data_IF_936245450001
#
_entry.id   IF_936245450001
#
_cell.length_a   1.000
_cell.length_b   1.000
_cell.length_c   1.000
_cell.angle_alpha   90.00
_cell.angle_beta   90.00
_cell.angle_gamma   90.00
#
_symmetry.space_group_name_H-M   'P 1'
#
loop_
_entity.id
_entity.type
_entity.pdbx_description
1 polymer ?
#
# COMPACT_ATOMS: atom_id res chain seq x y z
N UNK A 1 -17.77 -1.07 -14.01
CA UNK A 1 -16.53 -0.89 -12.64
C UNK A 1 -15.92 0.37 -11.99
N UNK A 2 -15.91 0.19 -11.16
CA UNK A 2 -15.13 1.35 -9.81
C UNK A 2 -14.44 1.70 -10.49
N UNK A 3 -14.11 3.40 -10.65
CA UNK A 3 -13.51 4.30 -10.88
C UNK A 3 -12.33 4.31 -9.74
N UNK A 4 -12.27 3.57 -8.86
CA UNK A 4 -11.07 4.01 -8.07
C UNK A 4 -10.90 2.33 -7.05
N UNK A 5 -9.72 2.09 -7.05
CA UNK A 5 -8.76 0.44 -7.00
C UNK A 5 -8.57 0.40 -5.14
N UNK A 6 -9.06 0.00 -3.74
CA UNK A 6 -8.31 -0.06 -2.39
C UNK A 6 -7.41 -1.29 -2.86
N UNK A 7 -5.84 -0.47 -2.32
CA UNK A 7 -4.75 -1.38 -2.03
C UNK A 7 -4.75 -1.47 -0.34
N UNK A 8 -3.97 -2.19 0.17
CA UNK A 8 -3.72 -2.93 1.26
C UNK A 8 -1.72 -2.47 1.39
N UNK A 9 -1.24 -2.27 2.32
CA UNK A 9 0.14 -1.85 3.16
C UNK A 9 1.08 -3.41 2.17
N UNK A 10 0.73 -4.53 1.90
CA UNK A 10 1.60 -5.41 1.55
C UNK A 10 1.90 -4.99 0.05
N UNK A 11 0.58 -5.06 -0.50
CA UNK A 11 0.52 -4.54 -2.43
C UNK A 11 1.28 -3.73 -2.56
N UNK A 12 1.05 -2.78 -1.88
CA UNK A 12 1.81 -1.24 -2.33
C UNK A 12 3.42 -1.19 -2.00
N UNK A 13 3.94 -2.17 -0.91
CA UNK A 13 5.62 -2.28 -0.29
C UNK A 13 6.13 -2.96 -1.46
N UNK A 14 5.41 -3.86 -2.36
CA UNK A 14 6.07 -4.73 -3.56
C UNK A 14 6.25 -3.76 -4.35
N UNK A 15 5.49 -2.55 -4.73
CA UNK A 15 6.28 -1.33 -5.55
C UNK A 15 7.50 -0.76 -5.63
N UNK A 16 7.84 -0.45 -4.33
CA UNK A 16 9.09 0.07 -3.32
C UNK A 16 10.29 -0.91 -3.34
N UNK A 17 9.78 -2.08 -2.86
CA UNK A 17 10.98 -2.89 -2.25
C UNK A 17 10.37 -4.49 -3.22
N UNK A 18 11.64 -5.08 -4.15
CA UNK A 18 11.98 -5.98 -4.63
C UNK A 18 11.76 -7.29 -3.54
N UNK A 19 10.62 -8.00 -3.65
CA UNK A 19 9.81 -9.33 -3.35
C UNK A 19 9.86 -10.26 -4.29
N UNK A 20 9.59 -11.62 -3.90
CA UNK A 20 9.04 -12.70 -5.44
C UNK A 20 7.72 -12.02 -6.14
N UNK A 21 7.09 -11.74 -5.76
CA UNK A 21 5.82 -10.88 -6.23
C UNK A 21 5.95 -9.67 -7.01
N UNK A 22 6.83 -9.07 -6.77
CA UNK A 22 6.85 -7.55 -7.63
C UNK A 22 6.86 -7.43 -8.54
N UNK A 23 6.86 -8.48 -9.53
CA UNK A 23 6.37 -8.12 -10.52
C UNK A 23 5.06 -8.13 -10.92
N UNK A 24 4.47 -8.90 -10.23
CA UNK A 24 2.47 -8.82 -10.43
C UNK A 24 2.19 -7.73 -9.87
N UNK A 25 2.48 -6.99 -8.92
CA UNK A 25 2.26 -6.00 -8.01
C UNK A 25 2.17 -4.83 -9.12
N UNK A 26 3.94 -4.59 -9.81
CA UNK A 26 3.78 -3.58 -10.86
C UNK A 26 2.94 -3.77 -12.01
N UNK A 27 2.95 -5.04 -11.87
CA UNK A 27 2.02 -5.01 -13.73
C UNK A 27 0.30 -4.63 -13.08
N UNK A 28 0.09 -4.56 -11.40
CA UNK A 28 -1.10 -3.84 -11.55
C UNK A 28 -1.33 -3.09 -11.40
N UNK A 29 -0.39 -1.76 -10.88
CA UNK A 29 0.02 -0.72 -10.92
C UNK A 29 0.04 -0.03 -12.18
N UNK A 30 0.48 -0.54 -13.21
CA UNK A 30 0.82 0.55 -14.17
C UNK A 30 -0.77 -0.24 -15.01
N UNK A 31 -1.05 -1.21 -15.28
CA UNK A 31 -2.67 -1.24 -15.62
C UNK A 31 -3.69 -0.05 -15.25
N UNK A 32 -3.65 -0.45 -13.51
CA UNK A 32 -4.11 1.05 -12.97
C UNK A 32 -4.16 2.02 -13.16
N UNK A 33 -3.03 2.51 -13.15
CA UNK A 33 -2.40 3.68 -14.24
C UNK A 33 -2.76 4.20 -15.69
N UNK A 34 -2.93 2.80 -16.60
CA UNK A 34 -3.27 3.21 -17.66
C UNK A 34 -5.04 3.44 -17.64
N UNK A 35 -5.55 2.92 -17.20
CA UNK A 35 -6.62 2.28 -16.36
C UNK A 35 -7.89 3.69 -16.29
N UNK A 36 -6.15 4.70 -15.84
CA UNK A 36 -6.46 5.99 -14.83
C UNK A 36 -7.74 6.17 -13.30
N UNK A 37 -6.97 4.69 -13.05
CA UNK A 37 -7.92 4.06 -11.38
C UNK A 37 -7.83 5.34 -10.51
N UNK A 38 -8.53 5.75 -9.82
CA UNK A 38 -7.63 6.35 -8.26
C UNK A 38 -7.58 5.04 -7.45
N UNK A 39 -6.29 5.59 -6.95
CA UNK A 39 -5.64 4.40 -5.98
C UNK A 39 -5.61 4.93 -4.68
N UNK A 40 -6.67 4.45 -3.73
CA UNK A 40 -6.74 4.49 -2.33
C UNK A 40 -6.66 3.56 -1.34
N UNK A 41 -6.06 3.89 0.09
CA UNK A 41 -6.01 2.87 0.97
C UNK A 41 -6.52 3.43 2.45
N UNK A 42 -6.67 2.45 3.41
CA UNK A 42 -7.40 3.20 4.78
C UNK A 42 -6.14 4.09 5.47
N UNK A 43 -6.46 4.88 6.00
CA UNK A 43 -5.27 5.48 6.73
C UNK A 43 -4.42 5.18 7.45
N UNK A 44 -4.83 4.20 8.11
CA UNK A 44 -3.68 2.86 8.61
C UNK A 44 -2.92 2.35 8.15
N UNK A 45 -2.65 2.92 6.65
CA UNK A 45 -1.84 2.40 5.65
C UNK A 45 -0.37 2.47 6.10
N UNK A 46 -0.47 4.07 6.24
CA UNK A 46 0.31 4.40 6.32
C UNK A 46 1.44 4.61 7.70
N UNK A 47 1.37 3.88 8.68
CA UNK A 47 1.41 3.83 9.37
C UNK A 47 1.71 1.56 9.45
N UNK A 48 1.35 1.49 8.60
CA UNK A 48 1.69 -0.04 8.56
C UNK A 48 2.40 -0.14 7.47
N UNK A 49 2.99 0.94 7.08
CA UNK A 49 4.02 0.20 5.80
C UNK A 49 5.37 1.23 5.91
N UNK A 50 5.14 2.27 7.22
CA UNK A 50 6.24 3.34 8.13
C UNK A 50 6.77 1.68 8.74
N UNK A 51 5.72 1.09 9.67
CA UNK A 51 6.35 0.17 10.67
C UNK A 51 7.19 -1.15 9.83
N UNK A 52 6.48 -1.28 8.93
CA UNK A 52 6.88 -2.66 8.24
C UNK A 52 8.45 -2.02 7.69
N UNK A 53 8.48 -1.13 6.62
CA UNK A 53 10.15 -0.92 6.17
C UNK A 53 10.66 -0.15 7.77
N UNK A 54 10.02 0.17 9.20
CA UNK A 54 11.55 0.38 10.13
C UNK A 54 11.62 -0.84 10.09
N UNK A 55 10.78 -2.16 10.34
CA UNK A 55 11.24 -3.81 11.12
C UNK A 55 11.99 -4.25 10.15
N UNK A 56 12.23 -3.91 8.83
CA UNK A 56 12.87 -4.46 7.71
C UNK A 56 14.36 -4.04 8.05
N UNK A 57 14.22 -2.31 8.34
CA UNK A 57 15.63 -1.49 8.52
C UNK A 57 16.05 -2.93 9.80
N UNK A 58 15.48 -2.55 11.21
CA UNK A 58 15.97 -3.14 12.13
C UNK A 58 16.64 -4.76 11.83
N UNK A 59 15.85 -5.58 10.83
CA UNK A 59 15.95 -6.86 10.45
C UNK A 59 17.20 -6.74 9.70
N UNK A 60 17.93 -5.32 9.66
CA UNK A 60 19.28 -5.58 8.51
C UNK A 60 19.09 -6.06 7.20
N UNK A 61 17.35 -6.12 6.42
CA UNK A 61 17.29 -6.30 5.51
C UNK A 61 17.01 -5.14 4.67
N UNK A 62 17.41 -4.41 4.53
CA UNK A 62 17.24 -2.66 4.61
C UNK A 62 18.23 -1.92 5.45
N UNK A 63 18.59 -0.87 4.47
CA UNK A 63 19.13 -0.16 5.72
C UNK A 63 18.40 1.13 5.69
N UNK A 64 18.56 2.37 6.29
CA UNK A 64 17.60 3.25 7.06
C UNK A 64 17.45 4.30 6.12
N UNK A 65 18.10 4.28 5.15
CA UNK A 65 18.35 5.01 3.94
C UNK A 65 17.71 4.12 2.94
N UNK A 66 17.68 2.94 2.57
CA UNK A 66 16.45 2.18 1.72
C UNK A 66 14.86 2.58 1.99
N UNK A 67 14.73 2.31 3.32
CA UNK A 67 13.21 2.52 4.24
C UNK A 67 12.79 3.54 3.89
N UNK A 68 13.67 4.61 4.51
CA UNK A 68 12.67 5.80 4.02
C UNK A 68 13.16 6.55 2.47
N UNK A 69 13.58 6.22 1.48
CA UNK A 69 13.28 6.15 0.07
C UNK A 69 12.41 5.71 -0.32
N UNK A 70 12.05 4.14 0.30
CA UNK A 70 10.61 3.41 0.17
C UNK A 70 9.62 4.02 0.16
N UNK A 71 9.46 4.37 1.83
CA UNK A 71 8.63 5.36 1.71
C UNK A 71 8.11 6.55 1.14
N UNK A 72 8.77 7.19 1.18
CA UNK A 72 9.10 8.10 -0.18
C UNK A 72 8.25 8.28 -0.75
N UNK A 73 9.07 7.00 -1.80
CA UNK A 73 8.49 6.83 -2.85
C UNK A 73 6.82 6.37 -2.74
N UNK A 74 6.77 5.64 -1.84
CA UNK A 74 5.10 4.81 -2.14
C UNK A 74 4.41 6.31 -1.05
N UNK A 75 4.50 7.13 -0.84
CA UNK A 75 3.76 8.60 -0.86
C UNK A 75 4.03 9.71 -1.73
N UNK A 76 4.48 9.14 -2.75
CA UNK A 76 4.77 10.02 -4.24
C UNK A 76 3.58 9.33 -5.55
N UNK A 77 3.20 8.23 -5.16
CA UNK A 77 2.39 7.17 -5.69
C UNK A 77 0.91 7.89 -5.52
N UNK A 78 0.42 8.86 -5.25
CA UNK A 78 -0.67 10.06 -4.86
C UNK A 78 -1.72 8.41 -4.60
N UNK A 79 -1.82 7.94 -4.17
CA UNK A 79 -2.65 6.96 -3.22
C UNK A 79 -3.45 8.08 -2.03
N UNK A 80 -4.43 7.99 -1.87
CA UNK A 80 -5.18 8.89 -1.20
C UNK A 80 -5.67 7.69 -0.15
N UNK A 81 -5.14 8.64 0.92
CA UNK A 81 -5.55 7.73 2.22
C UNK A 81 -7.49 8.36 2.90
N UNK A 82 -7.91 7.03 3.15
CA UNK A 82 -9.60 7.09 3.48
C UNK A 82 -9.15 6.83 4.79
N UNK A 83 -10.20 7.87 5.68
CA UNK A 83 -10.41 7.75 7.07
C UNK A 83 -11.86 7.83 7.37
N UNK A 84 -12.02 6.65 8.35
CA UNK A 84 -13.12 6.35 8.67
C UNK A 84 -13.11 6.32 10.42
N UNK A 85 -14.05 6.64 11.15
CA UNK A 85 -14.31 6.47 12.71
C UNK A 85 -15.71 6.01 13.31
N UNK A 86 -16.27 5.59 11.65
CA UNK A 86 -17.35 4.65 12.08
C UNK A 86 -16.90 2.71 11.78
N UNK A 87 -17.68 2.24 12.92
CA UNK A 87 -17.15 0.51 12.94
C UNK A 87 -17.55 -0.15 12.07
N UNK A 88 -18.52 0.49 11.60
CA UNK A 88 -19.43 0.10 10.45
C UNK A 88 -18.88 -0.43 8.87
N UNK A 89 -17.53 0.05 8.55
CA UNK A 89 -16.73 0.42 7.66
C UNK A 89 -15.94 -0.89 8.04
N UNK A 90 -15.61 -1.13 9.15
CA UNK A 90 -14.73 -1.98 9.61
C UNK A 90 -15.69 -3.63 9.25
N UNK A 91 -16.93 -3.48 9.73
CA UNK A 91 -17.52 -4.45 10.04
C UNK A 91 -18.11 -5.24 8.56
N UNK A 92 -18.33 -4.29 7.75
CA UNK A 92 -18.15 -4.45 6.47
C UNK A 92 -17.11 -4.95 5.41
N UNK A 93 -15.88 -4.51 5.92
CA UNK A 93 -14.66 -5.29 5.55
C UNK A 93 -14.25 -6.73 6.14
N UNK A 94 -15.01 -7.24 7.30
CA UNK A 94 -15.48 -8.21 7.75
C UNK A 94 -16.05 -9.03 6.77
N UNK A 95 -17.19 -8.85 6.62
CA UNK A 95 -18.17 -9.46 5.92
C UNK A 95 -17.89 -10.29 3.98
N UNK A 96 -17.14 -8.84 3.72
CA UNK A 96 -15.65 -9.27 2.36
C UNK A 96 -15.44 -9.65 2.41
N UNK A 97 -14.74 -10.22 3.73
CA UNK A 97 -13.50 -11.21 3.30
C UNK A 97 -13.60 -12.75 3.43
N UNK A 98 -14.98 -12.98 3.68
CA UNK A 98 -15.85 -14.58 3.24
C UNK A 98 -16.03 -14.71 1.99
#
# INVERSE_FOLDING_TARGET
MSDAVVVDANLALKWVLLEVDSTMSLGLLDKWTDERKEIMAPALFAYEVTNILHRHAIAGKLTYDEALQGLSKLFSLGILLQFSLYEETSARAIEFAH
#
